data_IF_550610368091
#
_entry.id   IF_550610368091
#
_cell.length_a   1.000
_cell.length_b   1.000
_cell.length_c   1.000
_cell.angle_alpha   90.00
_cell.angle_beta   90.00
_cell.angle_gamma   90.00
#
_symmetry.space_group_name_H-M   'P 1'
#
loop_
_entity.id
_entity.type
_entity.pdbx_description
1 polymer ?
#
# COMPACT_ATOMS: atom_id res chain seq x y z
N UNK A 1 98.73 2.26 -36.94
CA UNK A 1 98.13 3.11 -36.13
C UNK A 1 96.89 3.31 -36.80
N UNK A 2 95.74 2.21 -35.77
CA UNK A 2 94.32 2.82 -35.94
C UNK A 2 93.76 4.43 -36.63
N UNK A 3 92.62 3.72 -37.63
CA UNK A 3 90.97 4.19 -37.79
C UNK A 3 89.95 3.77 -38.77
N UNK A 4 89.55 2.77 -38.56
CA UNK A 4 88.14 2.67 -38.09
C UNK A 4 87.47 3.46 -39.07
N UNK A 5 86.16 2.67 -39.88
CA UNK A 5 84.90 2.51 -40.11
C UNK A 5 84.23 3.16 -41.05
N UNK A 6 83.36 3.17 -41.87
CA UNK A 6 82.30 3.29 -42.04
C UNK A 6 81.54 2.18 -43.54
N UNK A 7 80.67 1.04 -43.00
CA UNK A 7 79.48 0.84 -43.57
C UNK A 7 78.67 1.57 -44.43
N UNK A 8 77.78 0.96 -45.48
CA UNK A 8 76.85 -0.10 -45.38
C UNK A 8 76.64 -1.08 -46.82
N UNK A 9 76.15 -2.37 -46.18
CA UNK A 9 76.20 -3.32 -46.91
C UNK A 9 74.38 -3.64 -46.90
N UNK A 10 73.61 -3.49 -47.80
CA UNK A 10 72.22 -3.32 -47.74
C UNK A 10 72.02 -5.01 -48.24
N UNK A 11 70.81 -5.02 -46.87
CA UNK A 11 71.01 -6.77 -47.04
C UNK A 11 69.40 -6.19 -46.06
N UNK A 12 68.33 -6.04 -46.66
CA UNK A 12 66.99 -6.53 -46.20
C UNK A 12 66.38 -7.33 -46.53
N UNK A 13 66.38 -9.04 -44.81
CA UNK A 13 65.94 -9.84 -44.83
C UNK A 13 64.63 -10.48 -45.08
N UNK A 14 63.96 -11.15 -45.15
CA UNK A 14 62.35 -11.78 -45.17
C UNK A 14 62.29 -11.26 -43.92
N UNK A 15 60.66 -10.49 -43.88
CA UNK A 15 60.07 -10.53 -42.67
C UNK A 15 58.66 -10.95 -42.98
N UNK A 16 58.10 -12.19 -42.35
CA UNK A 16 57.40 -12.77 -42.57
C UNK A 16 56.45 -11.80 -41.51
N UNK A 17 54.59 -11.91 -41.96
CA UNK A 17 54.05 -11.39 -41.74
C UNK A 17 53.66 -11.95 -40.10
N UNK A 18 53.88 -10.67 -39.43
CA UNK A 18 52.96 -11.51 -37.68
C UNK A 18 51.33 -11.62 -38.04
N UNK A 19 50.66 -12.69 -37.34
CA UNK A 19 49.43 -12.45 -37.58
C UNK A 19 49.00 -11.33 -36.86
N UNK A 20 48.04 -10.88 -37.74
CA UNK A 20 47.05 -9.60 -37.42
C UNK A 20 46.27 -10.04 -35.68
N UNK A 21 46.40 -9.34 -35.06
CA UNK A 21 45.63 -9.82 -33.59
C UNK A 21 44.15 -8.70 -34.21
N UNK A 22 43.19 -9.75 -33.92
CA UNK A 22 41.98 -8.76 -34.23
C UNK A 22 41.69 -7.75 -33.16
N UNK A 23 41.53 -6.87 -33.64
CA UNK A 23 41.30 -5.24 -33.25
C UNK A 23 40.39 -5.48 -32.12
N UNK A 24 40.54 -5.12 -30.81
CA UNK A 24 40.34 -5.82 -29.85
C UNK A 24 38.92 -4.69 -29.74
N UNK A 25 37.54 -5.32 -29.89
CA UNK A 25 36.17 -5.06 -30.07
C UNK A 25 35.97 -4.88 -28.66
N UNK A 26 36.30 -3.12 -28.12
CA UNK A 26 36.24 -2.93 -26.69
C UNK A 26 34.73 -1.65 -27.07
N UNK A 27 34.25 -1.66 -25.53
CA UNK A 27 32.86 -2.41 -25.27
C UNK A 27 31.62 -1.44 -25.09
N UNK A 28 31.12 -1.49 -26.41
CA UNK A 28 29.91 -0.96 -26.70
C UNK A 28 28.71 -1.53 -26.01
N UNK A 29 28.71 -2.29 -25.62
CA UNK A 29 28.12 -3.45 -25.04
C UNK A 29 27.69 -3.35 -23.57
N UNK A 30 28.97 -3.16 -22.82
CA UNK A 30 29.16 -3.04 -21.35
C UNK A 30 28.40 -1.69 -20.68
N UNK A 31 28.28 -0.94 -21.52
CA UNK A 31 27.04 0.23 -21.10
C UNK A 31 25.90 0.34 -21.55
N UNK A 32 25.72 -0.60 -22.65
CA UNK A 32 24.21 -0.97 -23.05
C UNK A 32 23.73 -1.75 -22.10
N UNK A 33 24.45 -2.88 -21.71
CA UNK A 33 24.12 -3.90 -20.67
C UNK A 33 23.99 -3.75 -19.72
N UNK A 34 24.60 -2.95 -18.75
CA UNK A 34 24.51 -1.82 -17.92
C UNK A 34 23.11 -1.39 -17.83
N UNK A 35 22.83 -0.63 -18.53
CA UNK A 35 21.48 0.26 -18.81
C UNK A 35 20.55 -0.83 -19.01
N UNK A 36 20.28 -2.03 -19.54
CA UNK A 36 19.31 -3.00 -19.57
C UNK A 36 19.18 -3.69 -18.46
N UNK A 37 19.91 -4.13 -17.67
CA UNK A 37 19.92 -4.28 -16.58
C UNK A 37 19.42 -3.59 -15.34
N UNK A 38 19.96 -2.17 -15.20
CA UNK A 38 19.09 -0.83 -14.75
C UNK A 38 17.50 -1.00 -15.02
N UNK A 39 17.21 -1.08 -16.01
CA UNK A 39 15.70 -0.66 -16.60
C UNK A 39 14.81 -2.27 -16.01
N UNK A 40 15.21 -3.27 -16.50
CA UNK A 40 14.80 -4.68 -15.92
C UNK A 40 14.84 -4.54 -13.83
N UNK A 41 15.55 -4.04 -13.44
CA UNK A 41 15.63 -3.77 -12.47
C UNK A 41 14.46 -2.94 -11.67
N UNK A 42 14.46 -1.88 -12.70
CA UNK A 42 13.39 -1.00 -12.28
C UNK A 42 11.96 -1.02 -12.82
N UNK A 43 11.63 -1.60 -13.66
CA UNK A 43 10.62 -2.30 -14.14
C UNK A 43 10.19 -3.94 -12.77
N UNK A 44 10.84 -4.70 -12.17
CA UNK A 44 11.04 -5.62 -11.24
C UNK A 44 10.48 -5.04 -9.95
N UNK A 45 11.06 -3.78 -9.61
CA UNK A 45 10.75 -3.17 -8.46
C UNK A 45 9.13 -2.40 -8.63
N UNK A 46 9.18 -1.97 -9.66
CA UNK A 46 7.71 -1.29 -10.35
C UNK A 46 6.64 -2.07 -9.41
N UNK A 47 6.81 -3.67 -10.28
CA UNK A 47 5.83 -4.61 -10.86
C UNK A 47 5.96 -4.98 -9.40
N UNK A 48 7.05 -4.83 -7.97
CA UNK A 48 6.80 -5.92 -6.61
C UNK A 48 5.63 -4.51 -5.68
N UNK A 49 6.05 -3.05 -6.20
CA UNK A 49 5.78 -2.56 -5.83
C UNK A 49 3.90 -2.39 -5.84
N UNK A 50 3.04 -2.39 -7.39
CA UNK A 50 1.70 -2.60 -7.31
C UNK A 50 1.53 -3.91 -6.94
N UNK A 51 2.23 -5.03 -6.87
CA UNK A 51 1.67 -6.59 -6.60
C UNK A 51 1.49 -5.85 -5.18
N UNK A 52 2.46 -5.67 -4.14
CA UNK A 52 2.35 -5.30 -2.75
C UNK A 52 0.93 -4.24 -2.72
N UNK A 53 0.53 -3.36 -3.79
CA UNK A 53 -0.05 -2.05 -3.28
C UNK A 53 -1.52 -3.12 -3.70
N UNK A 54 -1.62 -3.93 -4.80
CA UNK A 54 -3.03 -5.25 -4.74
C UNK A 54 -2.99 -6.23 -3.31
N UNK A 55 -1.96 -6.29 -2.26
CA UNK A 55 -1.87 -7.10 -1.44
C UNK A 55 -3.06 -6.10 -0.65
N UNK A 56 -2.10 -4.90 -0.58
CA UNK A 56 -2.74 -3.89 0.73
C UNK A 56 -4.12 -3.67 0.63
N UNK A 57 -4.41 -3.87 -0.79
CA UNK A 57 -6.36 -3.33 -0.94
C UNK A 57 -7.20 -4.86 -0.52
N UNK A 58 -6.72 -5.98 -1.00
CA UNK A 58 -6.99 -7.23 -0.58
C UNK A 58 -7.37 -7.14 1.05
N UNK A 59 -6.13 -6.97 1.62
CA UNK A 59 -6.28 -6.62 3.23
C UNK A 59 -7.12 -6.04 3.93
N UNK A 60 -7.09 -4.97 3.34
CA UNK A 60 -8.13 -3.51 3.70
C UNK A 60 -9.56 -4.28 3.55
N UNK A 61 -10.06 -5.10 2.70
CA UNK A 61 -11.31 -5.31 1.77
C UNK A 61 -11.72 -6.69 2.95
N UNK A 62 -10.47 -7.16 3.09
CA UNK A 62 -10.48 -8.34 4.34
C UNK A 62 -11.15 -7.74 5.76
N UNK A 63 -10.75 -6.26 5.85
CA UNK A 63 -10.54 -5.71 7.26
C UNK A 63 -11.89 -4.97 7.58
N UNK A 64 -12.31 -4.61 6.40
CA UNK A 64 -14.01 -3.62 5.98
C UNK A 64 -14.86 -5.00 6.59
N UNK A 65 -14.89 -6.20 5.43
CA UNK A 65 -15.68 -7.19 6.10
C UNK A 65 -16.01 -7.92 7.38
N UNK A 66 -14.42 -7.96 7.84
CA UNK A 66 -14.65 -8.03 9.57
C UNK A 66 -15.35 -6.95 10.37
N UNK A 67 -14.61 -5.93 9.80
CA UNK A 67 -15.52 -4.40 10.74
C UNK A 67 -17.19 -4.78 10.24
N UNK A 68 -17.44 -4.82 9.20
CA UNK A 68 -19.42 -5.18 8.93
C UNK A 68 -19.66 -6.24 9.90
N UNK A 69 -19.16 -7.50 10.18
CA UNK A 69 -19.56 -8.67 10.95
C UNK A 69 -19.34 -8.13 12.39
N UNK A 70 -18.19 -7.54 12.57
CA UNK A 70 -18.22 -6.54 14.18
C UNK A 70 -19.89 -6.04 14.68
N UNK A 71 -20.30 -4.63 13.37
CA UNK A 71 -21.13 -3.72 13.47
C UNK A 71 -22.43 -5.41 13.65
N UNK A 72 -22.55 -5.85 12.44
CA UNK A 72 -23.68 -7.06 12.68
C UNK A 72 -24.19 -7.99 14.15
N UNK A 73 -23.08 -8.74 14.74
CA UNK A 73 -22.93 -8.65 15.63
C UNK A 73 -23.38 -7.99 17.15
N UNK A 74 -23.21 -6.36 17.06
CA UNK A 74 -23.58 -5.44 17.75
C UNK A 74 -22.76 -4.03 17.24
N UNK A 75 -23.91 -3.27 17.28
CA UNK A 75 -23.79 -1.84 17.01
C UNK A 75 -24.07 -0.50 17.70
N UNK A 76 -23.06 0.09 18.16
CA UNK A 76 -23.41 0.98 19.62
C UNK A 76 -23.50 2.66 19.02
N UNK A 77 -24.44 3.86 19.51
CA UNK A 77 -24.10 4.89 19.18
C UNK A 77 -23.77 6.06 20.64
N UNK A 78 -22.77 6.98 20.13
CA UNK A 78 -22.60 7.55 20.98
C UNK A 78 -21.35 7.15 21.87
N UNK A 79 -20.86 6.01 21.72
CA UNK A 79 -19.46 5.48 22.37
C UNK A 79 -18.50 4.28 21.22
N UNK A 80 -17.78 4.69 21.33
CA UNK A 80 -16.77 3.62 20.43
C UNK A 80 -16.82 2.05 20.67
N UNK A 81 -17.44 2.00 21.88
CA UNK A 81 -17.08 0.50 22.13
C UNK A 81 -18.00 0.70 23.31
N UNK A 82 -18.56 -0.52 23.46
CA UNK A 82 -19.44 -1.31 24.19
C UNK A 82 -19.01 -2.87 24.81
N UNK A 83 -18.30 -3.00 26.11
CA UNK A 83 -17.77 -4.16 26.56
C UNK A 83 -17.95 -4.44 27.82
N UNK A 84 -17.82 -6.06 27.98
CA UNK A 84 -17.56 -6.70 29.41
C UNK A 84 -16.51 -5.66 30.92
N UNK A 85 -17.40 -5.74 31.70
CA UNK A 85 -16.22 -5.52 32.80
C UNK A 85 -15.87 -6.98 33.21
N UNK A 86 -14.75 -6.49 34.51
CA UNK A 86 -14.02 -7.82 34.75
C UNK A 86 -15.44 -7.93 36.31
N UNK A 87 -16.35 -7.95 36.34
CA UNK A 87 -17.96 -8.08 37.02
C UNK A 87 -19.00 -8.27 35.77
N UNK A 88 -18.65 -8.53 34.46
CA UNK A 88 -19.48 -8.97 33.38
C UNK A 88 -20.93 -8.10 33.03
N UNK A 89 -20.52 -6.71 33.44
CA UNK A 89 -21.02 -5.99 33.10
C UNK A 89 -21.16 -4.96 31.55
N UNK A 90 -21.96 -4.64 31.32
CA UNK A 90 -21.63 -3.69 29.59
C UNK A 90 -21.24 -2.70 30.31
N UNK A 91 -20.35 -2.18 30.15
CA UNK A 91 -19.80 -0.54 29.71
C UNK A 91 -19.90 0.04 28.79
N UNK A 92 -19.96 1.38 28.11
CA UNK A 92 -19.31 1.98 26.89
C UNK A 92 -17.91 2.77 27.28
N UNK A 93 -17.14 2.40 26.62
CA UNK A 93 -15.58 3.59 26.02
C UNK A 93 -16.15 4.88 25.04
N UNK A 94 -16.10 5.87 25.49
CA UNK A 94 -15.24 6.92 23.94
C UNK A 94 -13.94 6.90 23.41
N UNK A 95 -13.81 7.48 22.43
CA UNK A 95 -12.61 7.19 21.99
C UNK A 95 -11.84 7.66 22.85
N UNK A 96 -11.59 8.85 23.89
CA UNK A 96 -10.79 8.89 24.67
C UNK A 96 -10.30 8.20 25.60
N UNK A 97 -11.09 7.04 26.05
CA UNK A 97 -11.20 5.57 26.93
C UNK A 97 -10.71 4.42 26.51
N UNK A 98 -10.90 4.70 24.84
CA UNK A 98 -10.30 3.11 23.92
C UNK A 98 -9.12 2.45 24.63
N UNK A 99 -8.88 2.49 25.19
CA UNK A 99 -7.24 1.96 25.89
C UNK A 99 -7.93 1.34 26.88
N UNK A 100 -8.83 1.38 27.80
CA UNK A 100 -9.65 0.56 28.72
C UNK A 100 -10.45 -0.21 28.37
N UNK A 101 -10.78 -0.49 27.00
CA UNK A 101 -11.48 -1.59 26.60
C UNK A 101 -10.36 -2.31 26.19
N UNK A 102 -9.05 -2.84 25.88
CA UNK A 102 -8.00 -3.39 25.53
C UNK A 102 -7.95 -4.73 26.26
N UNK A 103 -8.42 -6.07 25.19
CA UNK A 103 -8.31 -7.49 25.63
C UNK A 103 -9.31 -7.76 26.75
N UNK A 104 -10.50 -6.78 26.70
CA UNK A 104 -12.20 -6.80 27.18
C UNK A 104 -13.33 -7.67 26.16
N UNK A 105 -13.81 -8.79 26.52
CA UNK A 105 -15.12 -9.07 25.62
C UNK A 105 -15.72 -7.53 24.99
N UNK A 106 -16.08 -7.58 24.03
CA UNK A 106 -16.67 -6.66 22.62
C UNK A 106 -17.67 -7.03 22.84
N UNK A 107 -18.81 -5.99 23.43
CA UNK A 107 -20.22 -6.77 22.96
C UNK A 107 -20.94 -5.79 21.82
N UNK A 108 -20.35 -4.77 21.52
CA UNK A 108 -20.53 -3.88 20.24
C UNK A 108 -19.68 -2.50 20.36
N UNK A 109 -19.49 -2.07 18.70
CA UNK A 109 -18.72 -1.18 18.52
C UNK A 109 -19.37 0.20 17.20
N UNK A 110 -19.28 1.02 17.30
CA UNK A 110 -19.41 2.56 16.44
C UNK A 110 -18.79 1.71 15.20
N UNK A 111 -19.31 1.91 13.95
CA UNK A 111 -18.03 2.05 12.59
C UNK A 111 -17.00 2.96 12.94
N UNK A 112 -16.93 3.62 13.58
CA UNK A 112 -15.35 3.70 13.82
C UNK A 112 -14.45 2.41 14.42
N UNK A 113 -15.04 2.07 15.70
CA UNK A 113 -14.80 1.54 16.59
C UNK A 113 -14.54 -0.18 15.78
N UNK A 114 -15.63 -0.19 14.53
CA UNK A 114 -15.73 -1.56 14.57
C UNK A 114 -14.28 -2.33 13.62
N UNK A 115 -13.70 -0.46 12.72
CA UNK A 115 -12.85 -0.52 11.77
C UNK A 115 -11.97 -0.95 12.75
N UNK A 116 -11.97 -0.21 13.72
CA UNK A 116 -10.23 -0.47 15.32
C UNK A 116 -10.62 -1.61 15.78
N UNK A 117 -11.25 -2.32 16.08
CA UNK A 117 -11.52 -3.47 16.32
C UNK A 117 -11.27 -4.43 15.87
N UNK A 118 -11.59 -4.95 14.11
CA UNK A 118 -11.05 -5.61 13.08
C UNK A 118 -9.68 -5.50 13.14
N UNK A 119 -8.99 -4.64 13.27
CA UNK A 119 -7.22 -4.25 13.38
C UNK A 119 -6.68 -4.59 14.30
N UNK A 120 -7.18 -5.49 15.54
CA UNK A 120 -6.78 -6.14 16.20
C UNK A 120 -6.63 -5.09 18.07
N UNK A 121 -8.06 -4.17 17.90
CA UNK A 121 -8.27 -3.41 19.08
C UNK A 121 -7.53 -1.90 19.04
N UNK A 122 -7.97 -1.09 20.26
CA UNK A 122 -7.58 0.26 20.48
C UNK A 122 -6.03 0.38 20.30
N UNK A 123 -5.02 -0.51 20.36
CA UNK A 123 -3.73 -0.31 20.20
C UNK A 123 -3.39 0.47 18.54
N UNK A 124 -4.19 -0.32 17.74
CA UNK A 124 -4.06 -0.06 15.96
C UNK A 124 -4.51 1.07 15.29
N UNK A 125 -5.73 2.04 16.00
CA UNK A 125 -6.01 3.22 15.90
C UNK A 125 -5.36 4.12 14.78
N UNK A 126 -3.96 4.48 15.32
CA UNK A 126 -3.04 5.57 14.42
C UNK A 126 -2.58 4.22 13.22
N UNK A 127 -2.63 2.84 13.11
CA UNK A 127 -1.44 1.98 11.85
C UNK A 127 -2.37 2.56 10.28
N UNK A 128 -1.59 2.66 10.21
CA UNK A 128 -1.74 2.57 8.64
C UNK A 128 -3.11 1.86 8.09
N UNK A 129 -3.18 0.55 8.29
CA UNK A 129 -4.14 -0.17 7.86
C UNK A 129 -5.43 0.27 8.19
N UNK A 130 -5.69 1.24 9.48
CA UNK A 130 -6.76 1.42 10.08
C UNK A 130 -7.00 2.98 9.35
N UNK A 131 -6.49 3.85 9.23
CA UNK A 131 -6.33 4.82 8.39
C UNK A 131 -6.78 4.60 6.88
N UNK A 132 -6.21 3.73 6.31
CA UNK A 132 -6.77 3.66 5.09
C UNK A 132 -8.08 2.94 5.26
N UNK A 133 -8.24 1.77 5.67
CA UNK A 133 -9.60 2.07 5.70
C UNK A 133 -10.68 2.49 6.47
N UNK A 134 -10.30 3.41 7.07
CA UNK A 134 -11.19 4.74 7.63
C UNK A 134 -11.81 5.70 5.99
N UNK A 135 -10.34 5.67 5.22
CA UNK A 135 -10.30 6.64 4.47
C UNK A 135 -11.35 6.02 2.86
N UNK A 136 -11.26 4.74 2.69
CA UNK A 136 -12.20 4.04 1.93
C UNK A 136 -13.75 4.53 2.66
N UNK A 137 -13.43 4.21 3.90
CA UNK A 137 -15.38 4.24 4.72
C UNK A 137 -15.72 5.53 4.35
N UNK A 138 -14.77 6.48 4.31
CA UNK A 138 -15.47 8.27 4.64
C UNK A 138 -15.49 8.13 2.68
N UNK A 139 -14.54 7.29 1.82
CA UNK A 139 -14.79 7.66 0.44
C UNK A 139 -16.26 7.48 0.04
N UNK A 140 -16.46 5.91 0.53
CA UNK A 140 -17.76 5.31 0.52
C UNK A 140 -18.93 6.26 0.43
N UNK A 141 -19.00 7.46 1.89
CA UNK A 141 -19.72 8.14 2.29
C UNK A 141 -20.14 9.42 1.88
N UNK A 142 -18.89 9.72 1.23
CA UNK A 142 -19.02 10.84 0.83
C UNK A 142 -18.73 11.23 -0.92
N UNK A 143 -18.55 10.04 -1.36
CA UNK A 143 -18.04 10.27 -2.57
C UNK A 143 -19.07 9.36 -3.59
N UNK A 144 -19.34 9.52 -4.84
CA UNK A 144 -19.89 8.81 -5.64
C UNK A 144 -19.19 7.48 -6.01
N UNK A 145 -19.89 6.18 -6.36
CA UNK A 145 -18.97 5.04 -6.38
C UNK A 145 -18.34 5.07 -8.23
N UNK A 146 -16.45 4.71 -7.96
CA UNK A 146 -15.91 4.82 -9.02
C UNK A 146 -15.31 6.18 -9.28
N UNK A 147 -15.08 6.91 -8.51
CA UNK A 147 -14.36 7.71 -8.05
C UNK A 147 -13.01 7.19 -7.65
N UNK A 148 -11.98 7.97 -8.07
CA UNK A 148 -10.63 7.18 -7.37
C UNK A 148 -10.49 7.54 -5.94
N UNK A 149 -9.97 6.97 -4.97
CA UNK A 149 -9.79 7.25 -3.55
C UNK A 149 -8.51 8.23 -3.65
N UNK A 150 -8.71 9.25 -3.19
CA UNK A 150 -8.07 9.91 -1.81
C UNK A 150 -6.86 10.03 -1.31
N UNK A 151 -5.98 9.08 -1.30
CA UNK A 151 -4.95 8.50 -0.44
C UNK A 151 -4.19 9.29 0.54
N UNK A 152 -3.74 8.89 1.83
CA UNK A 152 -2.43 9.96 2.44
C UNK A 152 -3.25 11.14 2.70
N UNK A 153 -4.19 11.64 3.48
CA UNK A 153 -5.00 13.08 3.72
C UNK A 153 -4.01 13.65 4.41
N UNK A 154 -3.50 15.11 4.33
CA UNK A 154 -3.45 15.60 5.46
C UNK A 154 -4.14 14.85 7.30
N UNK A 155 -2.81 15.18 8.18
CA UNK A 155 -3.68 15.10 9.78
C UNK A 155 -4.67 15.34 9.88
N UNK A 156 -5.15 17.21 9.67
CA UNK A 156 -6.39 17.59 10.06
C UNK A 156 -7.35 17.29 9.03
N UNK A 157 -7.37 16.28 7.76
CA UNK A 157 -8.49 16.32 6.87
C UNK A 157 -8.68 14.74 7.44
N UNK A 158 -7.68 13.76 8.37
CA UNK A 158 -8.34 13.18 8.58
C UNK A 158 -8.72 12.70 9.84
N UNK A 159 -9.02 13.84 10.48
CA UNK A 159 -9.76 14.11 12.12
C UNK A 159 -10.60 14.82 11.64
N UNK A 160 -10.89 15.36 10.81
CA UNK A 160 -11.86 15.86 10.21
C UNK A 160 -12.95 14.67 9.52
N UNK A 161 -12.55 13.81 9.03
CA UNK A 161 -13.35 12.25 8.20
C UNK A 161 -13.79 11.61 9.35
N UNK A 162 -13.31 11.51 10.51
CA UNK A 162 -13.43 10.69 11.20
C UNK A 162 -14.49 11.37 11.85
N UNK A 163 -14.44 12.17 12.36
CA UNK A 163 -15.67 12.85 12.81
C UNK A 163 -16.70 13.53 11.79
N UNK A 164 -16.73 12.87 10.87
CA UNK A 164 -18.32 12.86 9.87
C UNK A 164 -18.51 11.71 10.05
N UNK A 165 -17.44 10.50 9.84
CA UNK A 165 -18.04 9.33 10.09
C UNK A 165 -18.80 8.94 11.28
N UNK A 166 -18.25 9.74 12.54
CA UNK A 166 -18.55 9.44 13.74
C UNK A 166 -19.99 10.25 13.76
N UNK A 167 -19.77 11.30 13.04
CA UNK A 167 -21.38 12.12 13.39
C UNK A 167 -22.68 11.48 12.26
N UNK A 168 -22.07 10.91 11.75
CA UNK A 168 -22.77 9.85 10.46
C UNK A 168 -23.61 9.16 11.47
N UNK A 169 -22.70 7.98 11.96
CA UNK A 169 -22.75 7.02 13.02
C UNK A 169 -23.91 7.31 14.04
N UNK A 170 -23.64 8.69 14.25
CA UNK A 170 -24.67 8.93 16.00
C UNK A 170 -25.32 9.93 15.17
N UNK A 171 -26.03 9.73 14.59
CA UNK A 171 -27.68 10.52 13.44
C UNK A 171 -28.47 9.55 14.81
N UNK A 172 -30.05 10.35 15.04
CA UNK A 172 -30.45 9.39 15.73
C UNK A 172 -31.47 8.39 15.25
N UNK A 173 -31.78 8.71 13.66
CA UNK A 173 -32.24 7.59 13.05
C UNK A 173 -31.56 6.68 12.55
N UNK A 174 -30.30 6.83 12.55
CA UNK A 174 -29.19 5.59 11.86
C UNK A 174 -29.58 3.94 12.98
N UNK A 175 -29.20 3.71 11.94
CA UNK A 175 -29.17 1.84 12.39
C UNK A 175 -28.10 0.78 12.09
N UNK A 176 -28.09 0.23 12.36
CA UNK A 176 -27.05 -0.75 12.51
C UNK A 176 -26.65 -1.51 11.14
N UNK A 177 -27.77 -1.63 10.01
CA UNK A 177 -28.09 -2.37 9.02
C UNK A 177 -27.39 -1.14 8.08
N UNK A 178 -27.57 0.15 8.52
CA UNK A 178 -26.82 0.76 7.19
C UNK A 178 -25.86 1.71 7.48
N UNK A 179 -25.51 1.17 8.41
CA UNK A 179 -24.07 0.95 9.21
C UNK A 179 -22.79 0.29 8.32
N UNK A 180 -23.78 -1.32 8.62
CA UNK A 180 -23.05 -2.13 8.15
C UNK A 180 -23.25 -2.20 6.37
N UNK A 181 -23.90 -1.48 5.29
CA UNK A 181 -24.54 -1.21 3.91
C UNK A 181 -23.30 -0.16 3.97
N UNK A 182 -22.60 0.97 5.04
CA UNK A 182 -21.73 1.52 4.25
C UNK A 182 -20.04 0.95 4.35
N UNK A 183 -20.41 0.36 5.20
CA UNK A 183 -18.94 -0.72 4.75
C UNK A 183 -18.86 -1.71 3.61
N UNK A 184 -20.20 -2.31 3.89
CA UNK A 184 -20.36 -3.25 2.89
C UNK A 184 -19.89 -2.41 1.24
N UNK A 185 -20.44 -1.04 0.91
CA UNK A 185 -20.06 -0.15 0.03
C UNK A 185 -18.31 0.16 0.13
N UNK A 186 -17.68 0.34 0.95
CA UNK A 186 -16.36 0.05 1.14
C UNK A 186 -15.83 -0.74 0.89
N UNK A 187 -16.17 -2.10 1.11
CA UNK A 187 -15.52 -3.11 0.15
C UNK A 187 -15.60 -3.36 -1.06
N UNK A 188 -16.88 -2.51 -1.62
CA UNK A 188 -16.44 -2.12 -3.49
C UNK A 188 -15.58 -1.12 -3.64
N UNK A 189 -15.58 -0.07 -2.71
CA UNK A 189 -14.51 1.05 -3.14
C UNK A 189 -13.27 0.06 -3.63
N UNK A 190 -12.98 -0.79 -2.45
CA UNK A 190 -11.71 -1.54 -2.21
C UNK A 190 -11.42 -2.04 -3.44
N UNK A 191 -12.33 -2.65 -3.85
CA UNK A 191 -12.40 -3.86 -5.02
C UNK A 191 -12.35 -2.91 -6.43
N UNK A 192 -12.70 -1.71 -6.45
CA UNK A 192 -12.62 -0.74 -7.44
C UNK A 192 -11.06 0.08 -7.88
N UNK A 193 -10.57 -0.09 -6.34
CA UNK A 193 -9.45 0.80 -6.42
C UNK A 193 -8.42 -0.62 -6.77
N UNK A 194 -8.78 -1.83 -6.52
CA UNK A 194 -7.92 -3.47 -7.05
C UNK A 194 -7.81 -3.08 -8.66
N UNK A 195 -8.69 -2.80 -9.26
CA UNK A 195 -9.16 -3.09 -10.69
C UNK A 195 -8.29 -1.91 -11.12
N UNK A 196 -8.30 -0.80 -11.17
CA UNK A 196 -7.37 0.29 -11.44
C UNK A 196 -6.47 0.38 -11.28
N UNK A 197 -5.58 -0.39 -10.42
CA UNK A 197 -3.87 -0.75 -10.09
C UNK A 197 -3.60 -2.21 -10.82
N UNK A 198 -4.57 -2.97 -11.10
CA UNK A 198 -4.64 -4.19 -11.97
C UNK A 198 -4.50 -3.47 -13.61
N UNK A 199 -5.58 -2.51 -13.74
CA UNK A 199 -5.51 -2.18 -15.35
C UNK A 199 -4.21 -1.10 -15.67
N UNK A 200 -3.86 -0.21 -14.52
CA UNK A 200 -2.47 0.19 -14.56
C UNK A 200 -1.30 -0.29 -14.94
N UNK A 201 -1.38 -1.36 -14.28
CA UNK A 201 -0.10 -2.94 -14.26
C UNK A 201 0.09 -3.32 -15.66
N UNK A 202 -1.17 -3.87 -16.39
CA UNK A 202 -1.10 -4.14 -17.74
C UNK A 202 -0.98 -2.98 -18.61
N UNK A 203 -1.22 -2.13 -18.65
CA UNK A 203 -0.91 -1.07 -20.05
C UNK A 203 0.46 -0.66 -19.36
N UNK A 204 0.94 -0.54 -18.14
CA UNK A 204 2.60 -0.44 -18.18
C UNK A 204 3.19 -1.58 -18.60
N UNK A 205 2.77 -2.91 -18.66
CA UNK A 205 3.60 -3.92 -19.76
C UNK A 205 3.30 -4.28 -20.73
N UNK A 206 2.07 -3.38 -21.48
CA UNK A 206 1.73 -3.80 -22.89
C UNK A 206 3.14 -2.14 -23.91
N UNK A 207 3.42 -1.68 -22.92
CA UNK A 207 4.66 -0.43 -23.33
C UNK A 207 5.88 -1.10 -23.49
#
# INVERSE_FOLDING_TARGET
MTLEFRVPHDVDTDASPAPSAPAADRPRHGLRALLDRWAVRRAAARDRRIVEHLRELDDLQRLLTTAREVVERGWTQHAWFAYLDEHGRVRKASSAAAMDVQGRPLVAACLVGAVVSAAGGPQAVHSQPVQRALDLVWHALARDEGQPVAWCPAPDLRMARVRDLTSWNDAPTRTAAEVASLLLTAERVAVHESERVQARRVAASAT
#
